data_IF_240437364566
#
_entry.id   IF_240437364566
#
_cell.length_a   1.000
_cell.length_b   1.000
_cell.length_c   1.000
_cell.angle_alpha   90.00
_cell.angle_beta   90.00
_cell.angle_gamma   90.00
#
_symmetry.space_group_name_H-M   'P 1'
#
loop_
_entity.id
_entity.type
_entity.pdbx_description
1 polymer ?
#
# COMPACT_ATOMS: atom_id res chain seq x y z
N UNK A 1 2.79 -1.09 33.60
CA UNK A 1 1.51 -0.05 32.97
C UNK A 1 2.39 0.48 31.88
N UNK A 2 3.57 0.98 31.65
CA UNK A 2 4.50 2.06 30.67
C UNK A 2 4.48 1.51 29.26
N UNK A 3 4.81 0.16 29.45
CA UNK A 3 4.94 -0.48 28.19
C UNK A 3 4.09 -0.85 27.23
N UNK A 4 2.86 -1.22 27.91
CA UNK A 4 1.13 -1.21 27.35
C UNK A 4 1.14 0.10 26.23
N UNK A 5 1.42 1.19 27.04
CA UNK A 5 1.55 2.64 25.96
C UNK A 5 2.51 2.47 25.33
N UNK A 6 3.53 2.16 25.31
CA UNK A 6 4.66 2.51 24.15
C UNK A 6 4.00 1.33 23.17
N UNK A 7 3.33 0.21 23.62
CA UNK A 7 3.46 -0.77 22.56
C UNK A 7 2.20 -0.07 21.58
N UNK A 8 1.25 0.47 21.99
CA UNK A 8 0.07 0.99 21.24
C UNK A 8 0.44 1.84 20.42
N UNK A 9 1.58 3.11 21.21
CA UNK A 9 2.22 4.36 20.28
C UNK A 9 2.59 3.71 18.85
N UNK A 10 3.33 2.75 19.09
CA UNK A 10 4.49 1.90 17.90
C UNK A 10 3.56 1.26 17.17
N UNK A 11 2.66 0.52 17.31
CA UNK A 11 1.81 0.03 16.69
C UNK A 11 0.65 0.78 15.66
N UNK A 12 0.11 1.82 16.98
CA UNK A 12 -0.31 3.06 15.98
C UNK A 12 0.42 3.43 14.85
N UNK A 13 0.98 4.71 15.27
CA UNK A 13 2.44 4.91 14.82
C UNK A 13 2.36 4.30 12.77
N UNK A 14 2.61 3.12 12.98
CA UNK A 14 2.98 1.89 12.01
C UNK A 14 2.14 1.52 11.46
N UNK A 15 0.44 1.57 12.01
CA UNK A 15 -0.94 1.46 11.55
C UNK A 15 -1.33 2.61 10.57
N UNK A 16 -0.84 3.90 11.31
CA UNK A 16 -1.10 5.42 10.47
C UNK A 16 -0.16 5.33 9.32
N UNK A 17 0.92 5.46 9.24
CA UNK A 17 1.60 5.12 8.47
C UNK A 17 1.47 4.00 6.80
N UNK A 18 0.97 2.88 7.01
CA UNK A 18 0.08 2.10 6.72
C UNK A 18 -1.00 2.42 5.87
N UNK A 19 -2.06 2.97 6.94
CA UNK A 19 -3.10 3.73 6.36
C UNK A 19 -3.12 4.63 5.78
N UNK A 20 -2.26 6.26 5.50
CA UNK A 20 -1.64 7.17 4.73
C UNK A 20 -1.23 6.51 3.62
N UNK A 21 -1.18 5.11 3.79
CA UNK A 21 -0.34 4.67 2.28
C UNK A 21 -1.15 4.21 1.40
N UNK A 22 -2.94 3.60 2.03
CA UNK A 22 -3.91 2.92 1.58
C UNK A 22 -4.92 4.11 1.44
N UNK A 23 -4.19 5.25 0.27
CA UNK A 23 -4.63 6.51 -0.34
C UNK A 23 -5.91 5.73 -1.56
N UNK A 24 -7.23 5.01 -1.06
CA UNK A 24 -8.14 4.65 -2.25
C UNK A 24 -7.83 5.76 -3.55
N UNK A 25 -6.92 6.13 -4.32
CA UNK A 25 -7.07 6.92 -5.18
C UNK A 25 -8.50 6.45 -6.20
N UNK A 26 -9.22 7.63 -6.21
CA UNK A 26 -10.69 7.79 -6.71
C UNK A 26 -10.79 6.73 -8.10
N UNK A 27 -11.57 5.62 -7.85
CA UNK A 27 -11.88 4.93 -9.07
C UNK A 27 -12.52 5.91 -9.99
N UNK A 28 -11.67 5.69 -10.94
CA UNK A 28 -12.42 6.27 -12.32
C UNK A 28 -13.22 5.21 -12.64
N UNK A 29 -14.26 6.47 -12.58
CA UNK A 29 -15.72 5.51 -13.23
C UNK A 29 -15.28 4.83 -14.72
N UNK A 30 -14.85 3.43 -14.17
CA UNK A 30 -15.36 2.66 -15.51
C UNK A 30 -16.41 1.27 -15.40
N UNK A 31 -17.96 1.17 -15.58
CA UNK A 31 -18.56 0.57 -15.16
C UNK A 31 -18.79 -0.28 -16.03
N UNK A 32 -17.58 -1.85 -15.82
CA UNK A 32 -17.42 -2.77 -16.34
C UNK A 32 -17.16 -3.90 -15.93
N UNK A 33 -18.32 -4.78 -15.68
CA UNK A 33 -18.36 -6.03 -15.43
C UNK A 33 -17.79 -6.59 -14.25
N UNK A 34 -17.93 -6.84 -12.58
CA UNK A 34 -17.52 -7.84 -11.99
C UNK A 34 -17.35 -8.69 -12.52
N UNK A 35 -16.43 -9.31 -12.89
CA UNK A 35 -15.54 -10.31 -13.43
C UNK A 35 -14.73 -10.97 -11.68
N UNK A 36 -14.74 -11.95 -11.87
CA UNK A 36 -14.14 -12.04 -10.37
C UNK A 36 -12.59 -12.50 -11.33
N UNK A 37 -11.77 -11.19 -11.81
CA UNK A 37 -10.31 -11.12 -12.05
C UNK A 37 -9.71 -11.51 -11.09
N UNK A 38 -9.05 -12.93 -11.02
CA UNK A 38 -8.18 -13.05 -9.87
C UNK A 38 -6.88 -12.01 -10.32
N UNK A 39 -6.89 -11.22 -9.46
CA UNK A 39 -5.62 -10.53 -9.69
C UNK A 39 -3.82 -10.58 -8.87
N UNK A 40 -3.20 -10.66 -9.77
CA UNK A 40 -2.07 -10.86 -9.41
C UNK A 40 -1.43 -9.62 -7.94
N UNK A 41 -1.11 -10.17 -7.14
CA UNK A 41 -0.57 -9.15 -6.10
C UNK A 41 0.86 -9.49 -5.81
N UNK A 42 1.26 -8.17 -5.84
CA UNK A 42 2.97 -7.73 -5.62
C UNK A 42 3.54 -7.45 -4.60
N UNK A 43 4.34 -7.32 -3.78
CA UNK A 43 4.56 -6.70 -3.07
C UNK A 43 5.69 -5.84 -2.88
N UNK A 44 5.43 -4.34 -2.31
CA UNK A 44 5.78 -3.11 -2.25
C UNK A 44 7.60 -3.29 -1.68
N UNK A 45 8.42 -3.09 -2.13
CA UNK A 45 9.77 -2.85 -2.00
C UNK A 45 10.02 -1.94 -1.57
N UNK A 46 9.13 -0.97 -0.62
CA UNK A 46 9.46 0.05 0.57
C UNK A 46 8.73 -0.54 1.34
N UNK A 47 7.99 -0.95 1.67
CA UNK A 47 6.87 -1.19 2.72
C UNK A 47 6.48 -2.68 2.98
N UNK A 48 6.98 -3.70 2.20
CA UNK A 48 6.64 -4.69 2.38
C UNK A 48 5.02 -5.35 2.44
N UNK A 49 4.16 -4.06 1.72
CA UNK A 49 2.19 -4.44 1.70
C UNK A 49 2.21 -5.13 0.59
N UNK A 50 1.56 -5.68 0.27
CA UNK A 50 0.85 -6.57 -1.31
C UNK A 50 -0.25 -5.21 -1.37
N UNK A 51 -0.13 -5.67 -2.78
CA UNK A 51 -1.13 -4.44 -3.64
C UNK A 51 -1.17 -5.05 -4.71
N UNK A 52 -2.35 -5.04 -5.70
CA UNK A 52 -2.34 -5.72 -7.16
C UNK A 52 -1.66 -5.10 -8.41
N UNK A 53 -1.15 -6.05 -8.82
CA UNK A 53 0.10 -5.51 -10.02
C UNK A 53 -0.88 -4.24 -11.24
N UNK A 54 -2.04 -3.83 -11.00
CA UNK A 54 -2.46 -3.36 -12.02
C UNK A 54 -2.78 -1.99 -11.49
N UNK A 55 -2.70 -1.94 -9.64
CA UNK A 55 -2.85 -0.75 -8.93
C UNK A 55 -1.62 -0.40 -8.49
N UNK A 56 0.04 -0.96 -9.07
CA UNK A 56 1.15 -0.65 -8.32
C UNK A 56 1.63 0.22 -9.12
N UNK A 57 2.68 0.87 -8.61
CA UNK A 57 3.54 1.49 -9.43
C UNK A 57 4.98 0.97 -9.98
N UNK A 58 4.99 0.61 -11.16
CA UNK A 58 6.34 0.28 -11.26
C UNK A 58 7.16 0.75 -11.38
N UNK A 59 8.41 1.14 -10.57
CA UNK A 59 9.67 1.72 -11.66
C UNK A 59 10.76 0.98 -10.91
N UNK A 60 11.96 1.04 -12.02
CA UNK A 60 13.48 0.32 -12.12
C UNK A 60 12.76 -1.23 -11.31
N UNK A 61 11.96 -2.00 -12.09
CA UNK A 61 12.04 -3.47 -12.15
C UNK A 61 11.02 -3.91 -11.01
N UNK A 62 10.57 -3.02 -10.17
CA UNK A 62 9.81 -3.42 -8.72
C UNK A 62 8.72 -2.63 -8.48
N UNK A 63 7.53 -3.04 -7.87
CA UNK A 63 6.64 -2.38 -7.29
C UNK A 63 6.41 -1.19 -6.18
N UNK A 64 5.12 -0.99 -6.36
CA UNK A 64 5.55 0.35 -4.49
C UNK A 64 4.00 0.90 -4.88
N UNK A 65 3.59 0.58 -3.04
CA UNK A 65 2.17 1.00 -3.16
C UNK A 65 1.58 2.49 -3.22
N UNK A 66 2.28 3.52 -3.33
CA UNK A 66 2.29 4.56 -3.60
C UNK A 66 3.49 5.60 -4.52
N UNK A 67 3.50 6.61 -4.69
CA UNK A 67 4.34 7.29 -5.21
C UNK A 67 5.50 8.00 -4.10
N UNK A 68 4.83 7.87 -2.49
CA UNK A 68 6.18 8.50 -1.40
C UNK A 68 6.98 6.97 -1.17
N UNK A 69 6.47 5.70 -0.89
CA UNK A 69 7.01 4.50 -1.67
C UNK A 69 7.80 4.86 -2.64
N UNK A 70 7.94 5.12 -3.35
CA UNK A 70 8.45 5.34 -4.95
C UNK A 70 9.88 6.38 -4.88
N UNK A 71 9.81 7.81 -4.15
CA UNK A 71 10.05 8.72 -3.81
C UNK A 71 11.23 8.35 -3.08
N UNK A 72 10.76 7.46 -1.77
CA UNK A 72 11.97 6.86 -0.49
C UNK A 72 12.59 6.18 -0.82
N UNK A 73 12.57 5.50 -2.19
CA UNK A 73 13.94 4.83 -3.16
C UNK A 73 14.56 5.55 -4.29
N UNK A 74 14.52 6.87 -4.50
CA UNK A 74 15.56 7.28 -5.37
C UNK A 74 16.23 8.47 -4.60
#
# INVERSE_FOLDING_TARGET
>A
MKLLVILLAIGMLAWLLLRSSFKPYPKTKNNKKHQDEIEEMCECACCGVYISQKEALMSDGYYFCSQECLKKRK
#
